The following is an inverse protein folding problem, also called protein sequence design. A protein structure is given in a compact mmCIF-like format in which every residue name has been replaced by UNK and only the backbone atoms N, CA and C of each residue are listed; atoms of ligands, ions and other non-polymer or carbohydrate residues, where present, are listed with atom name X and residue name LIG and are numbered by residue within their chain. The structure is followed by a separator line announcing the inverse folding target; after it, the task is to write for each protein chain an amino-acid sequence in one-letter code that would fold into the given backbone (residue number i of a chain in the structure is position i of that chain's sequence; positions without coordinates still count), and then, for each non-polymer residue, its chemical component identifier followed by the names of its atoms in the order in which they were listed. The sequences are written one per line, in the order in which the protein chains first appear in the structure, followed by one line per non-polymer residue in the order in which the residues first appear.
data_IF_139212218834
#
_entry.id   IF_139212218834
#
_cell.length_a   1.000
_cell.length_b   1.000
_cell.length_c   1.000
_cell.angle_alpha   90.00
_cell.angle_beta   90.00
_cell.angle_gamma   90.00
#
_symmetry.space_group_name_H-M   'P 1'
#
loop_
_entity.id
_entity.type
_entity.pdbx_description
1 polymer ?
#
# COMPACT_ATOMS: atom_id res chain seq x y z
N UNK A 1 60.80 -15.56 74.50
CA UNK A 1 61.05 -16.88 72.96
C UNK A 1 60.77 -15.53 72.18
N UNK A 2 61.39 -14.62 71.54
CA UNK A 2 62.58 -14.25 71.25
C UNK A 2 62.92 -14.54 69.31
N UNK A 3 62.82 -13.23 68.95
CA UNK A 3 63.62 -12.73 67.71
C UNK A 3 62.67 -13.14 66.35
N UNK A 4 62.35 -12.02 65.12
CA UNK A 4 63.15 -11.07 64.60
C UNK A 4 63.62 -11.86 62.76
N UNK A 5 63.21 -10.87 62.41
CA UNK A 5 63.76 -10.57 61.06
C UNK A 5 63.03 -11.73 59.83
N UNK A 6 63.39 -10.59 58.55
CA UNK A 6 63.12 -9.85 57.54
C UNK A 6 63.20 -9.97 56.27
N UNK A 7 63.18 -8.72 55.17
CA UNK A 7 63.30 -8.50 53.89
C UNK A 7 64.13 -9.48 53.25
N UNK A 8 63.57 -10.08 51.94
CA UNK A 8 64.17 -9.47 50.79
C UNK A 8 64.27 -10.60 49.29
N UNK A 9 64.06 -10.21 48.35
CA UNK A 9 64.26 -10.31 47.02
C UNK A 9 64.60 -11.43 45.99
N UNK A 10 63.58 -10.79 44.74
CA UNK A 10 64.08 -11.83 43.40
C UNK A 10 63.46 -12.28 42.44
N UNK A 11 62.37 -12.09 41.63
CA UNK A 11 62.37 -12.23 40.12
C UNK A 11 61.94 -13.79 39.57
N UNK A 12 61.45 -14.08 38.89
CA UNK A 12 61.21 -14.76 37.33
C UNK A 12 60.12 -14.48 36.97
N UNK A 13 60.01 -14.15 35.72
CA UNK A 13 58.69 -13.86 34.34
C UNK A 13 59.33 -15.10 33.83
N UNK A 14 57.76 -15.81 33.06
CA UNK A 14 57.66 -16.41 32.11
C UNK A 14 56.60 -16.63 31.51
N UNK A 15 56.18 -16.03 30.38
CA UNK A 15 54.89 -15.98 30.04
C UNK A 15 54.62 -17.17 29.67
N UNK A 16 53.06 -17.95 29.67
CA UNK A 16 52.53 -18.79 29.13
C UNK A 16 51.68 -18.56 28.31
N UNK A 17 51.67 -19.05 27.01
CA UNK A 17 50.81 -18.74 25.74
C UNK A 17 49.63 -19.52 25.57
N UNK A 18 48.76 -19.12 26.10
CA UNK A 18 47.24 -19.98 26.42
C UNK A 18 46.88 -20.02 24.61
N UNK A 19 46.87 -21.42 24.20
CA UNK A 19 46.38 -21.78 23.26
C UNK A 19 44.99 -22.32 23.42
N UNK A 20 44.73 -21.55 23.02
CA UNK A 20 42.67 -21.26 23.36
C UNK A 20 42.17 -22.19 21.43
N UNK A 21 42.11 -23.47 21.69
CA UNK A 21 41.24 -24.73 21.15
C UNK A 21 40.07 -23.93 21.01
N UNK A 22 39.24 -23.18 20.18
CA UNK A 22 37.64 -23.26 19.89
C UNK A 22 37.12 -24.53 19.44
N UNK A 23 36.73 -25.07 20.68
CA UNK A 23 35.84 -26.26 20.11
C UNK A 23 34.17 -25.45 19.83
N UNK A 24 34.02 -25.45 18.68
CA UNK A 24 33.01 -25.52 18.64
C UNK A 24 31.90 -26.38 18.99
N UNK A 25 30.67 -25.97 19.26
CA UNK A 25 29.72 -26.63 20.15
C UNK A 25 28.76 -27.35 18.93
N UNK A 26 28.82 -28.81 18.93
CA UNK A 26 27.86 -29.51 18.28
C UNK A 26 26.42 -29.50 18.62
N UNK A 27 26.03 -28.67 18.73
CA UNK A 27 24.74 -28.42 18.94
C UNK A 27 24.10 -27.01 17.72
N UNK A 28 24.87 -26.69 17.07
CA UNK A 28 24.43 -25.68 16.21
C UNK A 28 23.18 -26.52 15.42
N UNK A 29 22.46 -26.48 14.94
CA UNK A 29 21.35 -27.03 14.07
C UNK A 29 22.01 -26.45 12.92
N UNK A 30 22.43 -27.68 11.85
CA UNK A 30 22.71 -27.64 10.73
C UNK A 30 22.08 -26.88 9.64
N UNK A 31 22.48 -25.44 8.75
CA UNK A 31 21.77 -24.89 8.63
C UNK A 31 21.02 -25.96 7.34
N UNK A 32 19.47 -25.85 7.65
CA UNK A 32 18.66 -26.87 6.97
C UNK A 32 19.19 -25.87 5.26
N UNK A 33 19.20 -27.51 4.56
CA UNK A 33 19.76 -27.28 2.77
C UNK A 33 18.41 -25.83 2.17
N UNK A 34 19.16 -24.90 1.74
CA UNK A 34 18.29 -23.88 1.12
C UNK A 34 17.44 -24.76 0.11
N UNK A 35 15.93 -24.68 0.02
CA UNK A 35 15.36 -24.90 -1.35
C UNK A 35 16.27 -23.90 -2.32
N UNK A 36 16.46 -24.79 -3.32
CA UNK A 36 17.53 -24.11 -4.45
C UNK A 36 16.71 -24.82 -5.86
N UNK A 37 16.84 -23.86 -7.30
CA UNK A 37 16.48 -24.69 -8.64
C UNK A 37 17.80 -24.78 -9.34
N UNK A 38 18.43 -26.09 -9.12
CA UNK A 38 19.89 -26.31 -9.24
C UNK A 38 20.00 -26.23 -10.65
N UNK A 39 19.12 -26.72 -11.74
CA UNK A 39 19.30 -26.88 -12.89
C UNK A 39 18.88 -25.04 -13.68
N UNK A 40 19.48 -24.91 -14.89
CA UNK A 40 19.20 -23.56 -15.42
C UNK A 40 17.67 -24.03 -16.04
N UNK A 41 17.13 -23.05 -16.52
CA UNK A 41 15.93 -23.03 -17.37
C UNK A 41 16.46 -23.35 -18.52
N UNK A 42 17.47 -22.60 -19.27
CA UNK A 42 17.40 -22.99 -20.45
C UNK A 42 18.61 -23.15 -20.71
N UNK A 43 19.01 -23.80 -21.90
CA UNK A 43 20.60 -24.19 -21.93
C UNK A 43 21.71 -23.05 -22.29
N UNK A 44 21.00 -22.06 -22.91
CA UNK A 44 21.79 -20.21 -22.88
C UNK A 44 22.70 -19.92 -21.57
N UNK A 45 23.54 -19.15 -21.41
CA UNK A 45 24.16 -18.61 -20.35
C UNK A 45 23.08 -17.46 -20.47
N UNK A 46 22.70 -17.20 -19.22
CA UNK A 46 22.51 -15.47 -18.82
C UNK A 46 23.65 -14.14 -19.28
N UNK A 47 22.90 -13.16 -19.85
CA UNK A 47 23.76 -11.89 -20.31
C UNK A 47 23.78 -10.79 -19.19
N UNK A 48 24.63 -10.24 -18.50
CA UNK A 48 24.42 -9.62 -17.39
C UNK A 48 23.80 -7.93 -17.81
N UNK A 49 23.90 -7.69 -19.15
CA UNK A 49 23.25 -6.13 -19.81
C UNK A 49 21.96 -6.51 -19.57
N UNK A 50 21.38 -7.59 -20.76
CA UNK A 50 20.11 -7.59 -20.55
C UNK A 50 19.73 -8.00 -19.13
N UNK A 51 20.34 -8.61 -18.28
CA UNK A 51 19.37 -8.91 -16.96
C UNK A 51 19.55 -7.51 -16.25
N UNK A 52 20.78 -6.34 -16.48
CA UNK A 52 20.51 -4.99 -15.66
C UNK A 52 19.52 -4.53 -16.58
N UNK A 53 19.14 -4.49 -17.03
CA UNK A 53 18.14 -3.89 -18.59
C UNK A 53 16.53 -4.51 -17.85
N UNK A 54 16.36 -5.41 -17.74
CA UNK A 54 15.23 -6.41 -17.35
C UNK A 54 15.01 -5.69 -15.66
N UNK A 55 16.24 -5.01 -15.19
CA UNK A 55 15.55 -5.20 -14.05
C UNK A 55 15.25 -3.75 -13.67
N UNK A 56 15.53 -2.73 -14.82
CA UNK A 56 14.87 -1.39 -14.36
C UNK A 56 13.78 -1.43 -15.62
N UNK A 57 13.83 -2.40 -15.85
CA UNK A 57 12.09 -2.15 -17.13
C UNK A 57 10.94 -2.13 -16.05
N UNK A 58 10.69 -1.21 -16.64
CA UNK A 58 9.36 -0.28 -15.93
C UNK A 58 8.30 -0.98 -15.82
N UNK A 59 7.92 -2.15 -17.04
CA UNK A 59 6.70 -2.91 -17.69
C UNK A 59 7.38 -4.43 -17.23
N UNK A 60 8.51 -5.14 -16.35
CA UNK A 60 8.82 -6.18 -16.57
C UNK A 60 9.28 -6.33 -15.10
N UNK A 61 10.25 -6.28 -14.95
CA UNK A 61 11.52 -6.57 -14.15
C UNK A 61 10.98 -5.50 -12.90
N UNK A 62 10.97 -3.88 -12.95
CA UNK A 62 11.19 -3.08 -12.31
C UNK A 62 11.83 -3.30 -10.59
N UNK A 63 12.62 -3.96 -10.10
CA UNK A 63 12.53 -4.42 -9.02
C UNK A 63 13.41 -3.45 -7.93
N UNK A 64 13.85 -2.18 -9.07
CA UNK A 64 14.32 -0.76 -7.79
C UNK A 64 13.11 -0.17 -7.32
N UNK A 65 11.34 -1.09 -7.66
CA UNK A 65 10.16 -0.54 -6.73
C UNK A 65 10.77 -0.80 -5.54
N UNK A 66 10.71 -2.22 -5.31
CA UNK A 66 10.95 -2.94 -4.13
C UNK A 66 12.28 -2.78 -3.38
N UNK A 67 13.17 -2.76 -3.84
CA UNK A 67 14.33 -3.25 -3.52
C UNK A 67 15.36 -2.05 -3.46
N UNK A 68 16.25 -2.15 -2.65
CA UNK A 68 17.30 -0.76 -2.87
C UNK A 68 18.60 -1.49 -3.88
N UNK A 69 19.30 -0.80 -4.96
CA UNK A 69 19.90 -1.57 -5.79
C UNK A 69 21.10 -0.21 -5.86
N UNK A 70 22.56 -0.74 -5.98
CA UNK A 70 23.50 0.26 -6.14
C UNK A 70 23.88 0.35 -7.49
N UNK A 71 22.98 1.95 -8.05
CA UNK A 71 22.86 2.33 -9.31
C UNK A 71 22.87 3.66 -9.40
N UNK A 72 24.08 4.15 -9.84
CA UNK A 72 24.71 5.63 -9.97
C UNK A 72 23.55 6.22 -10.67
N UNK A 73 23.07 7.27 -9.75
CA UNK A 73 22.09 8.35 -10.60
C UNK A 73 20.31 7.93 -10.98
N UNK A 74 20.26 7.00 -10.07
CA UNK A 74 18.88 7.03 -9.46
C UNK A 74 18.99 7.09 -8.10
N UNK A 75 18.04 7.69 -7.60
CA UNK A 75 17.26 7.97 -6.24
C UNK A 75 16.78 7.44 -5.77
N UNK A 76 16.04 7.05 -5.99
CA UNK A 76 14.18 6.73 -5.79
C UNK A 76 14.16 4.99 -5.69
N UNK A 77 14.45 4.52 -4.50
CA UNK A 77 14.43 3.18 -4.87
C UNK A 77 13.25 2.61 -3.41
N UNK A 78 12.62 1.40 -3.51
CA UNK A 78 12.08 0.46 -2.93
C UNK A 78 12.71 0.57 -1.94
N UNK A 79 12.02 0.35 -0.51
CA UNK A 79 12.76 -0.72 0.92
C UNK A 79 11.98 -1.13 1.07
N UNK A 80 10.65 -1.92 0.91
CA UNK A 80 10.14 -3.77 0.93
C UNK A 80 10.48 -4.41 0.94
N UNK A 81 11.61 -4.78 0.05
CA UNK A 81 12.58 -6.31 0.00
C UNK A 81 13.72 -5.71 0.67
N UNK A 82 14.46 -7.16 0.33
CA UNK A 82 16.10 -6.57 1.13
C UNK A 82 16.96 -6.00 -0.24
N UNK A 83 17.91 -5.12 0.12
CA UNK A 83 18.79 -4.54 -0.69
C UNK A 83 19.26 -5.71 -1.44
N UNK A 84 19.83 -5.55 -2.60
CA UNK A 84 20.42 -5.84 -3.73
C UNK A 84 21.81 -5.83 -3.52
N UNK A 85 22.45 -4.88 -3.16
CA UNK A 85 23.99 -4.43 -3.17
C UNK A 85 24.75 -5.79 -2.71
N UNK A 86 25.65 -6.25 -3.11
CA UNK A 86 26.31 -7.64 -2.59
C UNK A 86 25.93 -8.96 -2.98
N UNK A 87 24.59 -8.87 -3.19
CA UNK A 87 23.93 -10.17 -3.37
C UNK A 87 24.35 -11.53 -4.20
N UNK A 88 25.06 -11.29 -5.26
CA UNK A 88 26.10 -11.80 -5.79
C UNK A 88 26.94 -12.75 -4.74
N UNK A 89 27.51 -12.34 -3.95
CA UNK A 89 28.61 -12.60 -2.80
C UNK A 89 27.75 -13.37 -1.47
N UNK A 90 26.38 -13.37 -1.21
CA UNK A 90 25.20 -13.80 -0.14
C UNK A 90 24.80 -15.12 -0.82
N UNK A 91 24.55 -15.46 -2.59
CA UNK A 91 23.47 -16.46 -2.97
C UNK A 91 24.05 -16.92 -4.02
N UNK A 92 23.91 -18.04 -4.83
CA UNK A 92 23.82 -19.06 -5.34
C UNK A 92 23.01 -18.65 -6.52
N UNK A 93 23.39 -19.13 -7.53
CA UNK A 93 22.99 -18.67 -8.78
C UNK A 93 21.17 -19.58 -8.83
N UNK A 94 21.48 -21.43 -7.90
CA UNK A 94 20.31 -21.59 -7.81
C UNK A 94 19.19 -20.98 -6.83
N UNK A 95 19.50 -20.36 -6.01
CA UNK A 95 18.94 -19.51 -4.88
C UNK A 95 18.23 -18.68 -5.47
N UNK A 96 19.19 -18.03 -6.19
CA UNK A 96 18.41 -16.63 -6.76
C UNK A 96 17.11 -16.94 -8.14
N UNK A 97 17.83 -18.24 -8.61
CA UNK A 97 16.37 -18.83 -9.44
C UNK A 97 15.63 -18.91 -9.06
N UNK A 98 15.22 -19.95 -8.02
CA UNK A 98 14.33 -20.53 -7.13
C UNK A 98 13.13 -18.84 -7.26
N UNK A 99 14.45 -18.02 -6.27
CA UNK A 99 13.18 -16.65 -5.67
C UNK A 99 12.54 -16.04 -6.87
N UNK A 100 13.36 -15.94 -8.39
CA UNK A 100 12.91 -15.13 -9.25
C UNK A 100 11.56 -16.28 -10.03
N UNK A 101 11.48 -17.29 -9.91
CA UNK A 101 10.46 -18.42 -10.44
C UNK A 101 9.68 -18.33 -9.54
N UNK A 102 9.45 -18.42 -8.27
CA UNK A 102 8.53 -18.79 -7.55
C UNK A 102 8.95 -18.75 -6.26
N UNK A 103 9.14 -17.37 -6.14
CA UNK A 103 9.40 -17.03 -4.30
C UNK A 103 8.57 -17.38 -3.64
N UNK A 104 7.32 -17.86 -3.23
CA UNK A 104 6.31 -18.44 -2.39
C UNK A 104 6.43 -20.07 -2.36
N UNK A 105 7.20 -20.68 -3.21
CA UNK A 105 8.09 -22.22 -2.30
C UNK A 105 9.14 -21.55 -1.46
N UNK A 106 9.65 -20.50 -1.02
CA UNK A 106 10.38 -20.31 0.18
C UNK A 106 9.80 -19.73 0.88
N UNK A 107 8.51 -18.80 0.86
CA UNK A 107 7.72 -17.98 2.24
C UNK A 107 6.19 -18.26 1.40
N UNK A 108 5.40 -18.92 1.50
CA UNK A 108 4.11 -18.41 0.83
C UNK A 108 3.61 -17.00 1.41
N UNK A 109 4.28 -16.16 2.69
CA UNK A 109 3.91 -15.08 3.01
C UNK A 109 4.38 -13.91 2.02
N UNK A 110 5.38 -14.19 1.37
CA UNK A 110 6.47 -13.14 0.55
C UNK A 110 5.54 -12.33 0.16
N UNK A 111 6.03 -10.83 0.02
CA UNK A 111 5.25 -9.97 -0.94
C UNK A 111 5.65 -10.35 -2.71
N UNK A 112 6.83 -10.47 -2.84
CA UNK A 112 7.55 -11.31 -3.92
C UNK A 112 6.99 -11.80 -5.00
N UNK A 113 6.44 -10.98 -6.35
CA UNK A 113 6.28 -11.58 -7.08
C UNK A 113 6.64 -12.97 -7.54
N UNK A 114 6.13 -13.80 -8.35
CA UNK A 114 7.17 -15.04 -8.97
C UNK A 114 6.96 -14.32 -10.31
N UNK A 115 8.26 -14.40 -10.82
CA UNK A 115 8.43 -13.78 -12.15
C UNK A 115 8.27 -15.02 -13.17
N UNK A 116 8.06 -15.79 -12.75
CA UNK A 116 8.06 -16.73 -14.44
C UNK A 116 7.14 -17.79 -13.85
N UNK A 117 6.93 -18.61 -12.72
CA UNK A 117 5.64 -19.59 -12.27
C UNK A 117 3.66 -18.79 -12.53
N UNK A 118 3.23 -18.98 -13.23
CA UNK A 118 2.05 -18.83 -13.59
C UNK A 118 0.75 -19.34 -12.59
N UNK A 119 1.30 -20.58 -11.75
CA UNK A 119 0.44 -21.36 -10.77
C UNK A 119 -0.50 -20.56 -9.69
N UNK A 120 -1.44 -20.88 -9.43
CA UNK A 120 -2.13 -20.36 -8.16
C UNK A 120 -2.70 -18.97 -8.38
N UNK A 121 -2.43 -18.22 -9.61
CA UNK A 121 -2.79 -16.64 -9.80
C UNK A 121 -4.52 -16.85 -9.88
N UNK A 122 -4.94 -15.56 -8.98
CA UNK A 122 -6.67 -15.45 -9.13
C UNK A 122 -6.64 -14.10 -9.96
N UNK A 123 -7.54 -13.97 -10.53
CA UNK A 123 -8.41 -12.67 -11.10
C UNK A 123 -6.92 -11.70 -12.25
N UNK A 124 -5.99 -12.62 -12.69
CA UNK A 124 -5.25 -11.66 -13.61
C UNK A 124 -5.87 -10.71 -14.97
N UNK A 125 -5.40 -9.82 -15.03
CA UNK A 125 -5.86 -9.11 -16.36
C UNK A 125 -5.73 -9.69 -17.55
N UNK A 126 -6.29 -9.59 -18.51
CA UNK A 126 -6.74 -10.45 -19.80
C UNK A 126 -5.27 -10.62 -20.51
N UNK A 127 -4.37 -9.10 -21.21
CA UNK A 127 -3.35 -9.11 -21.70
C UNK A 127 -2.30 -10.33 -20.75
N UNK A 128 -1.74 -10.58 -19.21
CA UNK A 128 -1.33 -11.51 -18.71
C UNK A 128 -1.75 -13.00 -18.00
N UNK A 129 -2.76 -13.03 -18.74
CA UNK A 129 -3.33 -14.70 -18.18
C UNK A 129 -2.65 -15.73 -18.96
N UNK A 130 -2.33 -16.84 -17.98
CA UNK A 130 -1.47 -17.84 -18.17
C UNK A 130 0.03 -17.16 -18.90
N UNK A 131 0.32 -16.44 -18.68
CA UNK A 131 1.82 -15.81 -19.43
C UNK A 131 2.75 -15.60 -18.23
N UNK A 132 4.25 -15.73 -18.06
CA UNK A 132 4.87 -15.32 -17.14
C UNK A 132 5.45 -13.64 -17.26
N UNK A 133 5.90 -13.00 -16.52
CA UNK A 133 6.55 -12.22 -16.32
C UNK A 133 7.58 -11.54 -17.02
N UNK A 134 8.39 -12.71 -16.69
CA UNK A 134 9.77 -13.15 -17.63
C UNK A 134 9.98 -14.27 -17.78
N UNK A 135 10.14 -14.39 -19.16
CA UNK A 135 10.82 -15.90 -20.06
C UNK A 135 12.06 -16.58 -19.46
N UNK A 136 12.24 -18.08 -19.40
CA UNK A 136 12.98 -18.95 -18.77
C UNK A 136 14.48 -17.82 -19.15
N UNK A 137 14.70 -17.25 -20.47
CA UNK A 137 15.59 -16.64 -20.61
C UNK A 137 16.33 -15.45 -20.13
N UNK A 138 15.43 -14.94 -19.97
CA UNK A 138 14.99 -13.75 -19.16
C UNK A 138 15.55 -13.93 -17.49
N UNK A 139 14.97 -14.92 -16.72
CA UNK A 139 15.32 -14.71 -15.80
C UNK A 139 16.46 -15.67 -15.52
N UNK A 140 17.45 -16.17 -16.23
CA UNK A 140 18.67 -16.36 -16.31
C UNK A 140 19.81 -15.52 -16.19
N UNK A 141 19.58 -14.26 -17.92
CA UNK A 141 19.42 -12.89 -17.29
C UNK A 141 19.42 -12.49 -16.51
N UNK A 142 18.52 -12.39 -15.53
CA UNK A 142 18.32 -11.60 -14.43
C UNK A 142 19.29 -12.09 -13.25
N UNK A 143 19.35 -13.49 -13.41
CA UNK A 143 20.61 -14.04 -12.28
C UNK A 143 21.82 -13.74 -12.73
N UNK A 144 22.28 -14.28 -13.55
CA UNK A 144 23.96 -13.57 -14.01
C UNK A 144 24.06 -11.84 -13.43
N UNK A 145 23.04 -11.16 -13.52
CA UNK A 145 22.65 -8.92 -13.47
C UNK A 145 23.52 -9.88 -12.09
N UNK A 146 22.20 -10.16 -10.83
CA UNK A 146 22.53 -10.04 -9.84
C UNK A 146 23.94 -10.75 -8.97
N UNK A 147 24.15 -11.58 -9.59
CA UNK A 147 25.38 -12.46 -9.38
C UNK A 147 26.50 -11.35 -9.63
N UNK A 148 26.59 -10.65 -10.50
CA UNK A 148 27.47 -9.62 -10.96
C UNK A 148 27.45 -8.72 -9.68
N UNK A 149 26.49 -8.32 -8.92
CA UNK A 149 26.88 -7.55 -7.91
C UNK A 149 26.81 -8.39 -6.35
N UNK A 150 28.84 -7.85 -6.59
CA UNK A 150 29.61 -8.43 -5.44
C UNK A 150 30.10 -7.36 -5.11
N UNK A 151 30.30 -7.50 -3.11
CA UNK A 151 30.69 -6.51 -2.30
C UNK A 151 31.78 -5.56 -2.77
N UNK A 152 32.94 -6.29 -3.35
CA UNK A 152 33.71 -5.53 -4.30
C UNK A 152 33.93 -4.33 -5.00
N UNK A 153 33.98 -2.99 -4.19
CA UNK A 153 34.09 -2.16 -5.83
C UNK A 153 32.28 -1.83 -6.16
N UNK A 154 31.33 -2.01 -5.09
CA UNK A 154 30.13 -1.43 -4.52
C UNK A 154 30.16 0.13 -3.73
N UNK A 155 30.26 1.29 -4.18
CA UNK A 155 29.93 2.48 -3.41
C UNK A 155 28.45 1.77 -2.37
N UNK A 156 28.43 2.06 -1.32
CA UNK A 156 27.33 1.00 -0.29
C UNK A 156 26.66 1.91 -0.26
N UNK A 157 25.17 1.52 -0.09
CA UNK A 157 24.15 2.14 -0.75
C UNK A 157 23.62 2.98 0.54
N UNK A 158 23.35 4.70 -0.08
CA UNK A 158 23.39 5.75 1.43
C UNK A 158 22.22 4.56 2.64
N UNK A 159 22.84 4.66 3.85
CA UNK A 159 22.03 4.31 4.58
C UNK A 159 20.55 4.76 4.24
N UNK A 160 19.65 4.27 3.66
CA UNK A 160 18.48 4.82 3.75
C UNK A 160 17.56 5.38 4.84
N UNK A 161 18.12 6.25 5.09
CA UNK A 161 17.37 7.36 6.60
C UNK A 161 15.80 6.69 6.48
N UNK A 162 15.49 5.80 7.31
CA UNK A 162 14.01 5.98 7.49
C UNK A 162 13.10 7.21 7.48
N UNK A 163 12.85 7.16 6.48
CA UNK A 163 11.65 8.44 6.39
C UNK A 163 10.57 8.00 7.32
N UNK A 164 11.11 8.21 8.97
CA UNK A 164 10.58 7.69 9.98
C UNK A 164 9.82 8.94 9.82
N UNK A 165 8.03 8.31 9.69
CA UNK A 165 6.70 9.25 10.15
C UNK A 165 7.72 9.47 11.64
N UNK A 166 8.14 10.58 12.13
CA UNK A 166 8.39 10.88 13.51
C UNK A 166 7.24 9.88 14.53
N UNK A 167 7.11 8.84 15.05
CA UNK A 167 6.27 8.55 15.54
C UNK A 167 5.92 9.14 16.76
N UNK A 168 6.42 10.48 17.33
CA UNK A 168 6.56 11.21 18.11
C UNK A 168 5.68 12.37 18.20
N UNK A 169 6.11 13.02 16.80
CA UNK A 169 5.43 13.84 16.12
C UNK A 169 4.12 14.17 15.96
N UNK A 170 3.39 12.76 16.12
CA UNK A 170 1.43 12.47 16.27
C UNK A 170 1.14 12.90 17.54
N UNK A 171 0.85 14.25 18.07
CA UNK A 171 0.36 14.37 18.76
C UNK A 171 -0.99 13.55 19.33
N UNK A 172 -0.80 12.18 19.60
CA UNK A 172 -1.71 11.54 20.63
C UNK A 172 -3.02 12.03 21.16
N UNK A 173 -4.19 11.53 20.38
CA UNK A 173 -5.23 12.80 20.08
C UNK A 173 -5.67 13.39 18.94
N UNK A 174 -4.83 13.72 17.69
CA UNK A 174 -4.91 13.88 16.97
C UNK A 174 -6.06 13.58 15.50
N UNK A 175 -7.39 14.24 15.32
CA UNK A 175 -8.05 13.66 14.39
C UNK A 175 -7.46 13.02 13.09
N UNK A 176 -6.00 12.57 13.01
CA UNK A 176 -5.71 12.52 12.15
C UNK A 176 -4.61 10.90 12.54
N UNK A 177 -4.17 10.64 13.62
CA UNK A 177 -3.49 9.65 14.78
C UNK A 177 -5.03 8.86 15.92
N UNK A 178 -5.37 7.59 15.80
CA UNK A 178 -6.62 7.29 16.65
C UNK A 178 -6.22 5.81 17.07
N UNK A 179 -5.58 5.27 18.19
CA UNK A 179 -5.39 4.12 18.09
C UNK A 179 -4.30 3.14 17.31
N UNK A 180 -3.32 3.79 16.73
CA UNK A 180 -2.45 3.64 15.91
C UNK A 180 -3.12 3.40 14.60
N UNK A 181 -4.18 3.50 13.77
CA UNK A 181 -4.51 4.47 12.92
C UNK A 181 -4.05 5.39 11.91
N UNK A 182 -3.78 5.53 10.73
CA UNK A 182 -3.30 6.71 11.08
C UNK A 182 -3.59 7.35 9.44
N UNK A 183 -4.58 8.11 9.33
CA UNK A 183 -4.62 8.81 8.11
C UNK A 183 -3.60 8.91 6.68
N UNK A 184 -3.78 8.79 5.71
CA UNK A 184 -2.97 9.32 4.34
C UNK A 184 -2.00 10.71 5.01
N UNK A 185 -2.88 11.50 5.19
CA UNK A 185 -2.20 12.89 5.57
C UNK A 185 -0.94 12.15 6.27
N UNK A 186 -1.19 11.92 7.22
CA UNK A 186 0.60 12.14 8.21
C UNK A 186 1.61 11.54 7.36
N UNK A 187 1.58 10.69 6.20
CA UNK A 187 2.33 10.01 4.93
C UNK A 187 2.59 11.26 3.64
N UNK A 188 2.26 12.44 3.99
CA UNK A 188 2.67 13.49 3.27
C UNK A 188 3.86 14.19 3.34
N UNK A 189 4.19 14.79 2.12
CA UNK A 189 5.12 15.92 2.90
C UNK A 189 4.73 17.15 3.00
N UNK A 190 4.71 17.95 4.24
CA UNK A 190 4.74 19.44 4.43
C UNK A 190 4.29 20.31 3.63
N UNK A 191 4.66 20.29 2.41
CA UNK A 191 3.66 21.18 1.18
C UNK A 191 3.00 20.42 1.08
N UNK A 192 2.56 19.50 1.03
CA UNK A 192 1.14 18.58 1.01
C UNK A 192 0.63 18.82 1.78
N UNK A 193 0.24 18.51 2.92
CA UNK A 193 -0.40 19.20 3.91
C UNK A 193 -0.89 20.12 4.05
N UNK A 194 0.37 21.47 4.05
CA UNK A 194 -0.44 23.05 3.53
C UNK A 194 -1.21 22.91 2.72
N UNK A 195 -0.93 22.39 1.59
CA UNK A 195 -2.27 22.33 0.29
C UNK A 195 -3.48 21.41 0.84
N UNK A 196 -3.41 20.72 1.64
CA UNK A 196 -4.78 19.79 1.99
C UNK A 196 -5.45 20.77 3.22
N UNK A 197 -4.82 21.42 3.95
CA UNK A 197 -5.33 22.78 5.44
C UNK A 197 -5.27 24.35 4.73
N UNK A 198 -5.14 24.50 3.63
CA UNK A 198 -5.56 26.12 2.99
C UNK A 198 -6.59 25.66 2.39
N UNK A 199 -7.92 26.30 3.04
CA UNK A 199 -9.17 26.43 1.99
C UNK A 199 -8.80 27.21 0.58
N UNK A 200 -8.26 28.17 0.07
CA UNK A 200 -7.74 28.28 -1.05
C UNK A 200 -7.06 27.99 -1.84
N UNK A 201 -5.90 26.75 -1.23
CA UNK A 201 -5.03 26.21 -2.18
C UNK A 201 -5.71 25.19 -2.13
N UNK A 202 -6.52 24.38 -1.44
CA UNK A 202 -7.08 22.74 -2.08
C UNK A 202 -8.01 22.94 -3.00
N UNK A 203 -7.24 22.05 -4.24
CA UNK A 203 -7.88 22.61 -5.19
C UNK A 203 -9.41 21.34 -5.30
N UNK A 204 -9.68 20.79 -4.26
CA UNK A 204 -10.51 19.81 -4.33
C UNK A 204 -11.47 20.39 -3.96
N UNK A 205 -11.64 21.62 -3.22
CA UNK A 205 -12.88 22.60 -2.77
C UNK A 205 -13.27 23.11 -3.85
N UNK A 206 -12.98 23.60 -5.20
CA UNK A 206 -13.89 23.76 -6.24
C UNK A 206 -15.07 22.80 -6.96
N UNK A 207 -14.91 21.75 -6.24
CA UNK A 207 -15.93 20.22 -6.52
C UNK A 207 -17.04 20.49 -5.23
N UNK A 208 -16.14 21.25 -3.76
CA UNK A 208 -17.56 21.18 -3.01
C UNK A 208 -18.05 22.55 -3.41
N UNK A 209 -18.07 23.69 -3.98
CA UNK A 209 -18.45 24.53 -4.33
C UNK A 209 -19.57 24.13 -5.79
N UNK A 210 -19.22 23.49 -6.58
CA UNK A 210 -20.09 22.80 -7.76
C UNK A 210 -20.83 22.10 -7.23
N UNK A 211 -20.47 21.45 -6.25
CA UNK A 211 -21.89 20.47 -5.42
C UNK A 211 -22.68 21.33 -4.63
N UNK A 212 -22.12 22.45 -3.80
CA UNK A 212 -23.41 23.63 -3.73
C UNK A 212 -24.20 24.66 -4.89
N UNK A 213 -23.50 24.29 -5.96
CA UNK A 213 -24.89 24.31 -7.13
C UNK A 213 -25.97 23.52 -7.32
N UNK A 214 -24.80 22.18 -7.62
CA UNK A 214 -26.09 21.30 -7.91
C UNK A 214 -27.13 21.23 -6.58
N UNK A 215 -26.46 21.02 -5.41
CA UNK A 215 -27.64 20.86 -4.43
C UNK A 215 -29.06 21.63 -4.51
N UNK A 216 -29.06 23.37 -5.10
CA UNK A 216 -29.74 23.86 -5.42
C UNK A 216 -30.36 23.90 -6.30
N UNK A 217 -29.76 23.25 -7.68
CA UNK A 217 -30.49 23.20 -9.03
C UNK A 217 -31.44 22.12 -9.09
N UNK A 218 -32.76 23.08 -9.27
CA UNK A 218 -34.38 22.14 -9.78
C UNK A 218 -33.94 21.39 -10.41
N UNK A 219 -34.63 19.95 -10.59
CA UNK A 219 -34.79 19.19 -11.95
C UNK A 219 -36.27 18.52 -11.55
N UNK A 220 -36.62 17.89 -12.89
CA UNK A 220 -37.77 17.58 -13.09
C UNK A 220 -39.03 18.60 -13.23
N UNK A 221 -40.35 18.25 -13.58
CA UNK A 221 -41.11 18.87 -13.98
C UNK A 221 -41.75 19.79 -12.40
N UNK A 222 -41.49 19.06 -11.59
CA UNK A 222 -41.60 19.22 -9.92
C UNK A 222 -40.76 20.43 -9.79
N UNK A 223 -40.05 20.98 -10.56
CA UNK A 223 -38.57 21.91 -10.22
C UNK A 223 -38.22 21.55 -8.47
N UNK A 224 -38.00 20.67 -8.31
CA UNK A 224 -37.66 19.91 -7.14
C UNK A 224 -36.17 19.88 -6.96
N UNK A 225 -35.13 20.02 -6.07
CA UNK A 225 -33.60 20.41 -5.84
C UNK A 225 -33.40 19.47 -4.31
N UNK A 226 -31.91 19.34 -4.27
CA UNK A 226 -31.99 18.67 -3.05
C UNK A 226 -32.37 19.51 -1.88
N UNK A 227 -31.65 20.91 -1.91
CA UNK A 227 -32.32 21.58 -1.45
C UNK A 227 -33.77 21.76 -0.74
N UNK A 228 -34.64 21.98 -1.82
CA UNK A 228 -35.79 22.12 -1.24
C UNK A 228 -36.64 20.21 -0.56
N UNK A 229 -36.00 19.58 -0.15
CA UNK A 229 -36.06 18.66 0.80
C UNK A 229 -35.19 18.38 1.89
N UNK A 230 -34.17 18.80 1.63
CA UNK A 230 -32.74 18.74 3.24
C UNK A 230 -32.39 20.14 3.23
N UNK A 231 -32.64 21.30 2.83
CA UNK A 231 -32.78 22.76 3.50
C UNK A 231 -30.99 22.88 3.57
N UNK A 232 -29.95 23.59 3.82
CA UNK A 232 -29.03 23.85 4.28
C UNK A 232 -27.92 22.42 4.38
N UNK A 233 -26.90 22.07 3.21
CA UNK A 233 -26.52 21.06 3.70
C UNK A 233 -25.23 20.97 4.61
N UNK A 234 -24.85 22.33 5.32
CA UNK A 234 -24.17 22.56 5.94
C UNK A 234 -24.86 21.97 7.52
N UNK A 235 -26.32 22.12 7.40
CA UNK A 235 -26.74 21.66 8.97
C UNK A 235 -27.30 20.11 8.21
N UNK A 236 -27.76 19.99 7.39
CA UNK A 236 -28.65 19.00 6.89
C UNK A 236 -28.15 17.95 6.94
N UNK A 237 -26.35 17.99 6.40
CA UNK A 237 -25.74 16.62 6.41
C UNK A 237 -24.41 16.61 7.12
N UNK A 238 -24.36 17.13 7.73
CA UNK A 238 -23.43 16.95 9.11
C UNK A 238 -23.60 15.86 9.77
N UNK A 239 -22.27 15.12 9.79
CA UNK A 239 -22.21 13.51 10.34
C UNK A 239 -22.89 12.40 9.16
N UNK A 240 -23.22 13.18 7.96
CA UNK A 240 -24.21 11.68 6.91
C UNK A 240 -22.78 11.02 6.67
N UNK A 241 -21.78 11.66 6.30
CA UNK A 241 -20.26 10.89 5.73
C UNK A 241 -20.03 9.77 6.48
N UNK A 242 -20.29 10.06 7.97
CA UNK A 242 -19.67 9.27 9.29
C UNK A 242 -19.71 7.81 9.48
N UNK A 243 -21.45 8.09 8.27
CA UNK A 243 -22.28 6.48 8.82
C UNK A 243 -22.08 5.46 7.98
N UNK A 244 -21.47 6.37 6.48
CA UNK A 244 -21.51 5.48 5.11
C UNK A 244 -20.24 4.61 4.96
N UNK A 245 -20.08 3.42 3.93
CA UNK A 245 -21.73 2.36 3.87
C UNK A 245 -22.59 1.92 4.98
N UNK A 246 -23.76 1.99 4.62
CA UNK A 246 -24.66 1.42 5.45
C UNK A 246 -25.57 0.31 4.78
N UNK A 247 -26.26 -0.31 5.58
CA UNK A 247 -27.18 -1.50 5.44
C UNK A 247 -28.84 -0.44 4.91
N UNK A 248 -28.74 -0.91 4.00
CA UNK A 248 -30.33 -0.45 2.92
C UNK A 248 -31.34 -1.69 3.47
N UNK A 249 -32.04 -1.42 4.78
CA UNK A 249 -32.91 -2.61 5.07
C UNK A 249 -33.80 -2.84 3.98
N UNK A 250 -34.29 -1.26 3.57
CA UNK A 250 -35.47 -1.99 2.24
C UNK A 250 -34.99 -2.68 1.04
N UNK A 251 -33.83 -2.62 0.54
CA UNK A 251 -33.32 -3.44 -0.56
C UNK A 251 -32.53 -4.65 0.26
N UNK A 252 -32.42 -5.43 1.53
CA UNK A 252 -31.83 -6.32 1.80
C UNK A 252 -30.03 -6.08 1.41
N UNK A 253 -29.27 -4.79 1.34
CA UNK A 253 -28.01 -4.85 0.30
C UNK A 253 -27.28 -3.14 1.28
N UNK A 254 -26.16 -3.56 1.44
CA UNK A 254 -25.47 -2.18 1.13
C UNK A 254 -25.14 -1.43 0.09
N UNK A 255 -25.17 0.53 1.18
CA UNK A 255 -25.21 1.41 0.11
C UNK A 255 -24.44 2.25 0.63
N UNK A 256 -23.66 2.35 -0.61
CA UNK A 256 -22.26 3.94 -0.11
C UNK A 256 -23.13 5.25 -0.42
N UNK A 257 -22.45 6.18 -0.41
CA UNK A 257 -22.86 7.53 -0.38
C UNK A 257 -23.57 8.20 -1.57
N UNK A 258 -22.43 7.61 -2.36
CA UNK A 258 -22.61 8.03 -4.31
C UNK A 258 -24.11 6.99 -4.86
N UNK A 259 -24.05 5.85 -4.32
CA UNK A 259 -25.38 5.44 -4.09
C UNK A 259 -26.73 5.58 -3.29
N UNK A 260 -26.53 6.12 -2.86
CA UNK A 260 -27.44 7.10 -1.88
C UNK A 260 -27.83 8.68 -2.84
N UNK A 261 -27.17 9.19 -3.27
CA UNK A 261 -27.08 10.22 -3.56
C UNK A 261 -28.29 10.23 -5.10
N UNK A 262 -27.32 8.81 -6.03
CA UNK A 262 -28.33 8.05 -7.25
C UNK A 262 -29.87 7.96 -6.99
N UNK A 263 -30.28 7.54 -5.57
CA UNK A 263 -31.70 7.00 -5.01
C UNK A 263 -31.95 8.33 -5.29
N UNK A 264 -31.42 9.03 -4.65
CA UNK A 264 -32.34 10.38 -4.30
C UNK A 264 -32.89 11.40 -5.68
N UNK A 265 -31.38 10.87 -6.64
CA UNK A 265 -31.84 11.34 -7.56
C UNK A 265 -33.04 10.58 -9.00
N UNK A 266 -33.46 9.67 -8.73
CA UNK A 266 -34.10 8.34 -9.04
C UNK A 266 -35.19 8.66 -8.81
N UNK A 267 -35.36 8.40 -7.49
CA UNK A 267 -36.43 7.93 -7.04
C UNK A 267 -37.71 9.57 -6.20
N UNK A 268 -36.43 10.66 -6.18
CA UNK A 268 -37.48 11.89 -5.60
C UNK A 268 -37.26 13.00 -6.37
N UNK A 269 -35.95 12.87 -7.29
CA UNK A 269 -35.85 14.48 -8.16
C UNK A 269 -36.62 13.93 -9.57
N UNK A 270 -36.84 12.64 -9.80
CA UNK A 270 -37.19 12.28 -11.55
C UNK A 270 -36.31 12.48 -12.16
N UNK A 271 -35.13 12.55 -11.74
CA UNK A 271 -33.39 12.37 -12.73
C UNK A 271 -32.84 11.35 -12.49
N UNK A 272 -32.10 11.09 -13.91
CA UNK A 272 -31.29 10.23 -14.44
C UNK A 272 -30.12 9.89 -12.97
N UNK A 273 -29.93 9.09 -13.28
CA UNK A 273 -28.29 8.73 -11.97
C UNK A 273 -27.10 9.50 -12.52
N UNK A 274 -26.38 9.50 -12.06
CA UNK A 274 -24.88 10.48 -12.58
C UNK A 274 -24.02 8.82 -12.48
N UNK A 275 -22.91 9.04 -13.45
CA UNK A 275 -22.27 8.18 -13.92
C UNK A 275 -21.22 8.28 -12.40
N UNK A 276 -20.48 7.09 -12.37
CA UNK A 276 -20.29 7.02 -10.56
C UNK A 276 -19.27 8.01 -10.74
N UNK A 277 -18.16 8.16 -11.94
CA UNK A 277 -17.00 9.21 -12.10
C UNK A 277 -17.22 10.53 -12.18
N UNK A 278 -18.47 10.52 -12.58
CA UNK A 278 -18.73 11.96 -13.30
C UNK A 278 -18.58 12.73 -12.12
N UNK A 279 -18.36 14.26 -12.88
CA UNK A 279 -17.94 15.65 -12.00
C UNK A 279 -19.41 15.69 -10.79
N UNK A 280 -20.41 15.58 -11.34
CA UNK A 280 -21.31 16.26 -11.03
C UNK A 280 -21.62 14.75 -9.52
N UNK A 281 -21.47 13.58 -9.57
CA UNK A 281 -21.84 12.64 -8.23
C UNK A 281 -20.18 12.89 -7.26
N UNK A 282 -19.28 13.13 -8.13
CA UNK A 282 -17.98 13.62 -7.34
C UNK A 282 -17.82 14.90 -6.65
N UNK A 283 -19.10 15.47 -7.24
CA UNK A 283 -18.89 16.98 -6.49
C UNK A 283 -20.15 17.11 -5.19
N UNK A 284 -21.16 16.37 -5.64
CA UNK A 284 -22.39 16.06 -4.48
C UNK A 284 -21.41 14.90 -3.23
N UNK A 285 -20.46 14.18 -3.45
CA UNK A 285 -19.78 13.02 -2.52
C UNK A 285 -19.63 13.96 -1.88
N UNK A 286 -18.19 15.22 -2.52
CA UNK A 286 -17.43 15.89 -1.52
C UNK A 286 -17.89 16.76 -1.18
N UNK A 287 -19.18 17.56 -1.63
CA UNK A 287 -19.91 18.37 -0.75
C UNK A 287 -20.88 17.80 0.94
N UNK A 288 -21.30 16.55 0.47
CA UNK A 288 -21.69 15.79 1.65
C UNK A 288 -20.44 15.07 3.02
N UNK A 289 -19.45 14.85 1.96
CA UNK A 289 -17.92 14.42 3.04
C UNK A 289 -17.89 15.97 3.49
N UNK A 290 -17.59 17.17 2.96
CA UNK A 290 -17.45 18.06 3.55
C UNK A 290 -17.90 18.53 4.88
N UNK A 291 -19.34 18.24 5.43
CA UNK A 291 -20.28 19.16 6.19
C UNK A 291 -19.69 17.93 7.56
N UNK A 292 -19.13 16.92 6.92
CA UNK A 292 -18.49 16.26 8.33
C UNK A 292 -17.24 16.40 8.67
N UNK A 293 -16.72 17.03 7.98
CA UNK A 293 -14.91 17.60 8.43
C UNK A 293 -14.45 17.25 9.87
N UNK A 294 -13.74 16.83 10.11
CA UNK A 294 -12.92 16.36 11.39
C UNK A 294 -14.29 15.43 12.71
N UNK A 295 -15.17 14.81 11.79
CA UNK A 295 -16.25 14.32 12.64
C UNK A 295 -15.39 12.83 12.40
N UNK A 296 -15.55 11.85 13.66
CA UNK A 296 -15.19 10.61 13.68
C UNK A 296 -15.90 9.68 13.13
N UNK A 297 -14.92 8.69 11.69
CA UNK A 297 -15.82 7.66 10.98
C UNK A 297 -16.19 6.82 12.27
N UNK A 298 -17.46 6.17 11.87
CA UNK A 298 -18.09 5.62 13.17
C UNK A 298 -19.51 4.48 11.80
N UNK A 299 -18.84 3.75 10.75
CA UNK A 299 -19.57 2.95 10.30
C UNK A 299 -19.98 1.57 11.41
N UNK A 300 -21.18 1.16 10.81
CA UNK A 300 -21.86 0.20 11.46
C UNK A 300 -21.59 -1.61 10.99
N UNK A 301 -20.82 -2.48 11.69
CA UNK A 301 -20.09 -3.46 11.12
C UNK A 301 -21.17 -5.00 11.44
N UNK A 302 -22.33 -4.78 12.35
CA UNK A 302 -23.00 -5.38 13.44
C UNK A 302 -24.46 -5.93 12.79
N UNK A 303 -24.90 -7.13 13.42
CA UNK A 303 -26.23 -7.36 12.37
C UNK A 303 -25.97 -7.35 10.89
N UNK A 304 -27.09 -7.24 10.47
CA UNK A 304 -27.24 -7.29 9.01
C UNK A 304 -26.02 -6.72 8.06
N UNK A 305 -25.07 -6.05 8.46
CA UNK A 305 -24.01 -5.43 8.03
C UNK A 305 -23.22 -6.44 8.20
N UNK A 306 -22.82 -7.97 8.74
CA UNK A 306 -21.88 -8.15 8.96
C UNK A 306 -21.40 -9.36 8.19
N UNK A 307 -21.79 -9.59 6.87
CA UNK A 307 -21.70 -10.28 5.54
C UNK A 307 -20.59 -9.52 4.81
N UNK A 308 -21.50 -8.95 4.75
CA UNK A 308 -20.97 -7.16 3.91
C UNK A 308 -19.40 -7.46 4.36
N UNK A 309 -19.38 -6.68 5.83
CA UNK A 309 -18.00 -6.74 6.52
C UNK A 309 -17.30 -7.90 5.76
N UNK A 310 -17.31 -8.80 6.12
CA UNK A 310 -16.74 -10.24 6.31
C UNK A 310 -16.22 -10.43 4.47
N UNK A 311 -16.99 -10.18 3.81
CA UNK A 311 -16.72 -10.06 2.46
C UNK A 311 -15.80 -8.91 1.63
N UNK A 312 -15.96 -7.90 2.54
CA UNK A 312 -14.86 -7.04 2.10
C UNK A 312 -13.56 -7.16 2.98
N UNK A 313 -13.65 -7.70 3.97
CA UNK A 313 -12.24 -8.08 4.85
C UNK A 313 -11.39 -9.50 3.95
N UNK A 314 -12.44 -10.05 3.32
CA UNK A 314 -12.23 -11.54 2.47
C UNK A 314 -11.67 -10.73 1.14
N UNK A 315 -12.22 -9.44 0.57
CA UNK A 315 -11.46 -8.99 -0.17
C UNK A 315 -10.06 -7.78 0.18
N UNK A 316 -9.74 -7.52 0.89
CA UNK A 316 -8.53 -6.91 1.21
C UNK A 316 -7.47 -7.89 2.02
N UNK A 317 -7.67 -8.61 2.08
CA UNK A 317 -6.78 -10.19 2.84
C UNK A 317 -6.19 -10.65 1.48
N UNK A 318 -6.93 -10.75 0.43
CA UNK A 318 -7.14 -11.95 -0.78
C UNK A 318 -6.16 -11.53 -1.45
N UNK A 319 -5.01 -12.23 -1.51
CA UNK A 319 -3.92 -11.91 -2.95
C UNK A 319 -4.74 -11.99 -4.68
N UNK A 320 -3.85 -11.13 -5.76
CA UNK A 320 -4.92 -11.71 -6.73
C UNK A 320 -3.65 -10.51 -7.81
N UNK A 321 -4.03 -11.07 -9.36
CA UNK A 321 -3.53 -10.23 -10.09
C UNK A 321 -2.22 -10.86 -10.58
N UNK A 322 -1.23 -10.59 -11.75
CA UNK A 322 -0.16 -11.54 -12.16
C UNK A 322 0.88 -11.15 -11.01
N UNK A 323 0.66 -10.13 -10.05
CA UNK A 323 1.84 -10.14 -9.22
C UNK A 323 1.91 -10.66 -7.77
N UNK A 324 0.41 -11.10 -7.54
CA UNK A 324 -0.01 -12.19 -6.54
C UNK A 324 0.28 -11.30 -5.21
N UNK A 325 -0.70 -10.29 -5.11
CA UNK A 325 -0.77 -9.00 -3.91
C UNK A 325 -1.75 -9.27 -3.37
N UNK A 326 -2.02 -8.61 -2.03
CA UNK A 326 -3.23 -8.32 -1.19
C UNK A 326 -2.97 -7.10 -0.77
N UNK A 327 -3.91 -6.34 -0.52
CA UNK A 327 -3.90 -4.54 -0.32
C UNK A 327 -3.50 -4.92 0.74
N UNK A 328 -3.96 -6.27 2.06
CA UNK A 328 -3.09 -5.80 3.30
C UNK A 328 -1.63 -6.02 3.43
N UNK A 329 -1.11 -6.44 2.38
CA UNK A 329 0.46 -7.07 2.35
C UNK A 329 0.73 -6.10 1.99
N UNK A 330 0.72 -4.59 1.15
CA UNK A 330 1.18 -3.23 1.24
C UNK A 330 0.63 -2.02 2.27
N UNK A 331 -0.56 -2.19 2.44
CA UNK A 331 -1.07 -1.42 3.39
C UNK A 331 -1.09 -1.72 5.39
N UNK A 332 -0.68 -2.62 5.54
CA UNK A 332 -0.54 -3.19 6.97
C UNK A 332 0.92 -3.79 6.93
N UNK A 333 1.58 -4.42 6.61
CA UNK A 333 2.84 -5.00 6.46
C UNK A 333 3.65 -4.32 6.44
N UNK A 334 3.79 -3.04 5.11
CA UNK A 334 4.62 -2.18 4.83
C UNK A 334 4.26 -1.21 4.89
N UNK A 335 3.32 -0.44 5.55
CA UNK A 335 2.58 0.77 5.60
C UNK A 335 3.89 1.84 6.18
N UNK A 336 4.58 2.96 6.19
CA UNK A 336 5.50 3.41 6.67
C UNK A 336 7.05 3.38 5.38
N UNK A 337 6.84 2.29 4.67
CA UNK A 337 8.02 2.08 3.85
C UNK A 337 7.72 2.74 2.16
N UNK A 338 9.14 2.56 1.84
CA UNK A 338 9.22 3.15 0.58
C UNK A 338 8.83 2.23 -0.46
N UNK A 339 7.90 2.42 -1.32
CA UNK A 339 7.80 1.81 -2.84
C UNK A 339 7.98 3.07 -3.83
N UNK A 340 8.88 2.86 -4.15
CA UNK A 340 10.29 3.91 -5.05
C UNK A 340 9.98 5.19 -4.28
N UNK A 341 9.57 6.15 -5.44
CA UNK A 341 9.36 7.38 -4.47
C UNK A 341 8.07 8.01 -3.20
N UNK A 342 7.40 6.31 -3.51
CA UNK A 342 5.97 6.80 -2.58
C UNK A 342 6.48 6.41 -1.32
N UNK A 343 5.65 6.74 -0.02
CA UNK A 343 5.20 6.21 0.99
C UNK A 343 4.15 5.44 1.20
N UNK A 344 4.06 4.20 1.63
CA UNK A 344 2.93 3.75 1.58
C UNK A 344 1.87 3.81 3.05
N UNK A 345 1.09 4.19 2.81
CA UNK A 345 0.41 4.59 3.54
C UNK A 345 -0.10 3.24 4.83
N UNK A 346 -1.34 3.42 5.44
CA UNK A 346 -2.59 2.55 6.01
C UNK A 346 -3.57 2.48 4.99
N UNK A 347 -3.91 2.72 3.52
CA UNK A 347 -4.61 2.72 2.78
C UNK A 347 -6.15 3.64 3.24
N UNK A 348 -5.98 3.82 4.22
CA UNK A 348 -7.18 4.30 4.93
C UNK A 348 -8.11 5.29 3.67
N UNK A 349 -9.26 5.41 4.01
CA UNK A 349 -10.48 6.11 2.95
C UNK A 349 -11.04 7.50 3.80
N UNK A 350 -11.29 7.56 4.54
CA UNK A 350 -11.22 8.61 5.69
C UNK A 350 -11.19 10.41 4.86
N UNK A 351 -10.17 10.42 3.94
CA UNK A 351 -10.08 11.60 2.86
C UNK A 351 -11.23 11.69 1.68
N UNK A 352 -12.05 10.97 1.19
CA UNK A 352 -12.48 10.03 -0.21
C UNK A 352 -13.88 11.03 0.07
N UNK A 353 -14.37 11.38 -1.35
CA UNK A 353 -13.30 11.88 -2.81
C UNK A 353 -11.98 12.29 -2.57
N UNK A 354 -11.07 12.17 -3.01
CA UNK A 354 -9.76 12.75 -3.18
C UNK A 354 -9.42 13.50 -4.06
N UNK A 355 -8.89 15.01 -4.20
CA UNK A 355 -8.03 15.68 -5.11
C UNK A 355 -6.90 14.52 -5.01
N UNK A 356 -6.21 13.92 -6.63
CA UNK A 356 -4.98 13.57 -6.40
C UNK A 356 -3.99 14.13 -7.60
N UNK A 357 -3.02 14.66 -7.48
CA UNK A 357 -1.94 15.34 -8.58
C UNK A 357 -1.77 14.51 -9.57
N UNK A 358 -1.73 12.82 -9.55
CA UNK A 358 -1.67 12.23 -10.81
C UNK A 358 -2.92 12.22 -11.49
N UNK A 359 -3.81 12.43 -11.18
CA UNK A 359 -5.68 12.73 -11.96
C UNK A 359 -5.78 14.01 -12.48
N UNK A 360 -5.13 14.80 -11.58
CA UNK A 360 -5.21 16.40 -11.46
C UNK A 360 -7.05 16.46 -11.88
N UNK A 361 -7.61 15.72 -10.93
CA UNK A 361 -9.03 16.26 -10.53
C UNK A 361 -9.28 15.16 -9.19
N UNK A 362 -10.82 15.17 -8.68
CA UNK A 362 -11.10 14.66 -7.81
C UNK A 362 -11.39 12.84 -8.56
N UNK A 363 -11.50 11.76 -7.70
CA UNK A 363 -11.69 10.49 -7.47
C UNK A 363 -12.13 9.99 -6.66
N UNK A 364 -12.96 8.77 -6.59
CA UNK A 364 -13.53 8.21 -5.45
C UNK A 364 -12.57 7.32 -4.95
N UNK A 365 -13.43 6.49 -4.00
CA UNK A 365 -12.26 5.08 -3.13
C UNK A 365 -12.28 4.23 -4.23
N UNK A 366 -13.73 3.74 -5.19
CA UNK A 366 -13.46 2.84 -5.97
C UNK A 366 -12.94 3.25 -7.72
N UNK A 367 -12.55 4.40 -7.88
CA UNK A 367 -11.59 5.01 -8.36
C UNK A 367 -9.93 4.47 -8.11
N UNK A 368 -9.79 4.68 -6.65
CA UNK A 368 -8.62 4.02 -6.29
C UNK A 368 -8.78 2.65 -6.18
N UNK A 369 -9.38 2.24 -5.86
CA UNK A 369 -9.42 0.40 -5.76
C UNK A 369 -9.19 0.04 -7.34
N UNK A 370 -10.14 0.03 -8.59
CA UNK A 370 -9.27 -0.04 -9.68
C UNK A 370 -7.90 0.39 -10.40
N UNK A 371 -7.41 1.22 -9.60
CA UNK A 371 -6.22 1.33 -9.92
C UNK A 371 -5.02 0.62 -9.35
N UNK A 372 -5.92 0.02 -7.61
CA UNK A 372 -5.08 -0.64 -7.34
C UNK A 372 -4.87 -2.12 -7.72
N UNK A 373 -5.75 -2.42 -8.10
CA UNK A 373 -6.04 -3.67 -8.98
C UNK A 373 -5.21 -3.81 -10.64
N UNK A 374 -5.56 -2.66 -11.02
CA UNK A 374 -4.86 -2.72 -12.01
C UNK A 374 -3.35 -2.72 -12.05
N UNK A 375 -2.25 -2.01 -10.89
CA UNK A 375 -1.18 -1.62 -10.48
C UNK A 375 -0.71 -2.88 -10.29
N UNK A 376 -1.24 -3.89 -9.55
CA UNK A 376 -0.62 -5.60 -9.47
C UNK A 376 -1.36 -6.35 -10.87
N UNK A 377 -1.79 -6.01 -11.47
CA UNK A 377 -2.23 -6.89 -12.98
C UNK A 377 -3.15 -7.69 -13.00
N UNK A 378 -4.37 -6.90 -11.51
CA UNK A 378 -5.52 -7.83 -11.94
C UNK A 378 -6.55 -7.08 -12.40
N UNK A 379 -7.82 -7.90 -12.96
CA UNK A 379 -8.66 -7.14 -13.09
C UNK A 379 -9.56 -6.14 -12.16
N UNK A 380 -9.57 -4.74 -12.95
CA UNK A 380 -10.68 -3.98 -11.71
C UNK A 380 -11.96 -4.54 -11.41
N UNK A 381 -12.95 -4.17 -10.85
CA UNK A 381 -14.14 -4.29 -11.05
C UNK A 381 -14.82 -2.89 -11.16
N UNK A 382 -15.96 -3.08 -12.35
CA UNK A 382 -16.69 -1.79 -12.52
C UNK A 382 -16.95 -0.79 -11.15
N UNK A 383 -17.19 -0.11 -11.29
CA UNK A 383 -17.70 0.86 -9.95
C UNK A 383 -18.67 0.80 -9.61
N UNK A 384 -19.32 0.38 -7.89
CA UNK A 384 -20.49 0.88 -7.45
C UNK A 384 -20.87 -0.68 -7.01
N UNK A 385 -19.77 -2.12 -7.81
CA UNK A 385 -20.43 -2.95 -7.53
C UNK A 385 -19.98 -3.61 -5.75
N UNK A 386 -21.65 -4.29 -5.27
CA UNK A 386 -21.02 -4.71 -4.46
C UNK A 386 -19.90 -5.06 -3.70
N UNK A 387 -18.83 -6.09 -4.50
CA UNK A 387 -17.71 -5.78 -4.06
C UNK A 387 -16.87 -5.06 -3.62
N UNK A 388 -16.80 -3.98 -4.50
CA UNK A 388 -16.35 -2.64 -4.03
C UNK A 388 -16.53 -1.89 -2.55
N UNK A 389 -18.53 -1.88 -2.79
CA UNK A 389 -18.78 -1.00 -1.51
C UNK A 389 -18.57 -1.81 -0.11
N UNK A 390 -18.27 -3.49 -0.42
CA UNK A 390 -18.11 -4.34 0.87
C UNK A 390 -16.81 -3.93 1.33
N UNK A 391 -16.03 -3.85 0.42
CA UNK A 391 -14.59 -3.19 0.50
C UNK A 391 -14.28 -2.13 1.13
N UNK A 392 -15.10 -0.95 0.45
CA UNK A 392 -15.27 0.52 1.54
C UNK A 392 -15.77 0.63 2.76
N UNK A 393 -17.30 -0.99 3.26
CA UNK A 393 -17.23 -0.85 4.40
C UNK A 393 -16.16 -0.98 5.23
N UNK A 394 -15.49 -2.30 4.59
CA UNK A 394 -14.11 -2.57 5.54
C UNK A 394 -13.32 -1.54 5.80
N UNK A 395 -12.46 -0.90 5.10
CA UNK A 395 -12.00 0.21 4.30
C UNK A 395 -12.53 1.71 5.46
N UNK A 396 -13.43 1.62 6.27
CA UNK A 396 -14.28 2.42 6.81
C UNK A 396 -14.34 2.22 7.94
N UNK A 397 -14.63 1.09 8.43
CA UNK A 397 -14.23 0.42 9.76
C UNK A 397 -12.64 0.35 10.36
N UNK A 398 -11.69 0.38 9.29
CA UNK A 398 -10.34 0.41 9.58
C UNK A 398 -9.89 1.53 9.56
N UNK A 399 -10.86 2.58 9.10
CA UNK A 399 -10.09 3.88 9.60
C UNK A 399 -11.63 4.60 10.46
N UNK A 400 -12.09 3.64 11.05
CA UNK A 400 -12.89 4.24 12.48
C UNK A 400 -11.86 5.10 13.56
N UNK A 401 -12.93 6.05 13.76
CA UNK A 401 -12.33 7.16 14.66
C UNK A 401 -11.16 8.47 14.28
N UNK A 402 -11.43 7.85 12.76
CA UNK A 402 -10.22 9.12 11.93
C UNK A 402 -11.54 10.04 11.78
N UNK A 403 -11.08 11.39 11.64
CA UNK A 403 -11.74 12.43 11.17
C UNK A 403 -11.87 11.96 10.05
N UNK A 404 -13.12 12.64 9.61
CA UNK A 404 -13.42 12.98 7.54
C UNK A 404 -12.45 14.20 7.55
N UNK A 405 -11.50 13.87 6.33
CA UNK A 405 -11.00 15.03 5.50
C UNK A 405 -11.34 15.07 4.03
N UNK A 406 -12.86 14.96 4.02
CA UNK A 406 -13.10 15.47 2.49
C UNK A 406 -13.33 16.72 2.06
N UNK A 407 -12.98 17.26 0.71
CA UNK A 407 -11.91 16.45 -0.18
C UNK A 407 -10.33 16.43 0.61
N UNK A 408 -10.09 15.04 0.60
CA UNK A 408 -8.20 15.52 0.67
C UNK A 408 -7.49 16.13 -0.40
N UNK A 409 -6.31 15.95 -0.19
CA UNK A 409 -5.33 16.02 -1.26
C UNK A 409 -4.25 15.28 -1.13
N UNK A 410 -3.70 14.64 -2.58
CA UNK A 410 -3.19 13.50 -2.50
C UNK A 410 -2.24 13.28 -3.28
N UNK A 411 -1.02 12.50 -3.54
CA UNK A 411 0.19 11.99 -4.52
C UNK A 411 -0.23 11.10 -5.81
#
# INVERSE_FOLDING_TARGET
MSFVNALSAVLAVLWGLSLASGLADANDPAPSPKLALPAALTDQPGDVERGRRIVLDRERGDCVVCHAMPLPGRQFHGSLGLPLDGIGSRSGAAELRLRLVNPKALDPHTIMPAYHSTQGLYRVLGPYRGRPILSAQEIEDVVAYLLSLRADGLTPLPASRPHRVDPDRTETGSPTVVDGRRSGYVYLSEENRRLQDDAFGNPGLLWVERGGELWAQPHGPSHTSCASCHADPAVSMRGARTRYPRFDTRRNKLINLEQQINRCREERLGAAAYAYESEELLALTALIGFQSRGLPLRVDIEGPARPFFEAGRAFFERRRGQLDMACAQCHDKYAGQRLRGDILSQGQINGFPIYRHAWQSLGSSHRMFAWCNTAIRAEPLAYGTDAYVNLELYLAWRGRGLGVETPAVRR
#
